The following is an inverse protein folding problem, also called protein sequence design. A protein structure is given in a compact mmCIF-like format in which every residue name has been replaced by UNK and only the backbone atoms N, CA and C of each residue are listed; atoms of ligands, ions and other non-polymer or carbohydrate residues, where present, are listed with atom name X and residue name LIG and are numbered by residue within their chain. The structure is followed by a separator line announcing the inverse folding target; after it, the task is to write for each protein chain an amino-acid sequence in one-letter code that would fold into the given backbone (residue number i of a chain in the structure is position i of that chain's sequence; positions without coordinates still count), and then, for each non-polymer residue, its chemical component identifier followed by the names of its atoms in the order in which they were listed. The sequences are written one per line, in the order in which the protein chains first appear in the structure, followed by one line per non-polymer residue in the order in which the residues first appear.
data_IF_325675383392
#
_entry.id   IF_325675383392
#
_cell.length_a   1.000
_cell.length_b   1.000
_cell.length_c   1.000
_cell.angle_alpha   90.00
_cell.angle_beta   90.00
_cell.angle_gamma   90.00
#
_symmetry.space_group_name_H-M   'P 1'
#
loop_
_entity.id
_entity.type
_entity.pdbx_description
1 polymer ?
#
# COMPACT_ATOMS: atom_id res chain seq x y z
N UNK A 1 9.49 -16.12 -35.13
CA UNK A 1 10.06 -15.07 -34.41
C UNK A 1 9.22 -14.55 -33.67
N UNK A 2 9.65 -15.21 -32.03
CA UNK A 2 8.47 -14.71 -30.81
C UNK A 2 9.03 -12.61 -30.73
N UNK A 3 7.62 -11.72 -31.16
CA UNK A 3 7.87 -10.69 -30.92
C UNK A 3 8.02 -10.55 -29.32
N UNK A 4 9.23 -9.66 -28.87
CA UNK A 4 9.47 -9.57 -27.52
C UNK A 4 8.89 -8.60 -27.29
N UNK A 5 7.88 -9.01 -26.30
CA UNK A 5 6.92 -7.83 -25.40
C UNK A 5 7.82 -7.09 -25.05
N UNK A 6 7.27 -5.41 -25.63
CA UNK A 6 7.85 -4.06 -24.77
C UNK A 6 8.37 -4.73 -23.08
N UNK A 7 9.23 -4.09 -22.31
CA UNK A 7 9.14 -3.79 -20.67
C UNK A 7 7.45 -3.33 -20.47
N UNK A 8 6.57 -3.92 -19.58
CA UNK A 8 5.53 -3.40 -18.88
C UNK A 8 6.04 -2.35 -18.23
N UNK A 9 5.67 -1.21 -19.17
CA UNK A 9 5.59 0.57 -17.99
C UNK A 9 5.70 0.43 -16.97
N UNK A 10 6.20 0.63 -15.55
CA UNK A 10 5.91 1.08 -14.66
C UNK A 10 5.29 2.68 -14.49
N UNK A 11 3.95 2.21 -14.31
CA UNK A 11 3.07 3.47 -13.76
C UNK A 11 3.46 4.17 -12.71
N UNK A 12 3.33 5.77 -12.74
CA UNK A 12 3.21 6.55 -11.26
C UNK A 12 1.75 6.77 -10.65
N UNK A 13 1.78 6.12 -9.40
CA UNK A 13 0.78 6.37 -8.70
C UNK A 13 1.05 7.08 -7.25
N UNK A 14 0.19 9.04 -7.58
CA UNK A 14 0.22 9.46 -6.40
C UNK A 14 -0.95 8.77 -5.16
N UNK A 15 -1.08 9.25 -3.84
CA UNK A 15 -1.69 8.69 -3.00
C UNK A 15 -1.58 9.85 -2.11
N UNK A 16 -2.79 10.66 -1.38
CA UNK A 16 -2.46 11.81 -0.68
C UNK A 16 -2.40 10.64 0.63
N UNK A 17 -2.09 11.00 1.72
CA UNK A 17 -1.88 10.38 3.30
C UNK A 17 -1.70 11.40 3.92
N UNK A 18 -2.23 11.34 5.48
CA UNK A 18 -2.14 12.26 6.59
C UNK A 18 -0.90 11.90 7.07
N UNK A 19 -0.12 12.60 8.20
CA UNK A 19 0.88 12.46 8.41
C UNK A 19 0.67 11.09 9.61
N UNK A 20 0.06 10.77 10.51
CA UNK A 20 -0.50 9.79 10.68
C UNK A 20 0.11 8.73 10.15
N UNK A 21 -0.44 8.50 9.08
CA UNK A 21 -0.28 7.65 7.56
C UNK A 21 0.74 7.38 6.90
N UNK A 22 1.70 8.24 6.95
CA UNK A 22 3.01 8.34 6.62
C UNK A 22 3.90 7.96 7.53
N UNK A 23 3.57 8.35 8.75
CA UNK A 23 4.35 7.59 10.33
C UNK A 23 4.03 6.19 10.21
N UNK A 24 2.94 5.46 10.12
CA UNK A 24 3.34 4.49 10.28
C UNK A 24 3.47 3.13 9.26
N UNK A 25 3.43 3.77 8.13
CA UNK A 25 4.20 3.38 7.28
C UNK A 25 5.99 3.33 7.31
N UNK A 26 6.49 4.63 7.61
CA UNK A 26 7.95 4.68 8.29
C UNK A 26 8.14 3.76 9.36
N UNK A 27 7.56 3.82 10.72
CA UNK A 27 7.64 2.69 12.01
C UNK A 27 7.27 1.16 11.39
N UNK A 28 6.61 0.66 10.26
CA UNK A 28 6.54 -0.28 10.06
C UNK A 28 7.85 -0.68 9.20
N UNK A 29 8.46 0.45 8.32
CA UNK A 29 10.17 0.39 7.29
C UNK A 29 11.11 0.03 8.36
N UNK A 30 11.12 0.80 9.33
CA UNK A 30 12.08 0.51 10.33
C UNK A 30 11.97 -0.73 11.18
N UNK A 31 11.33 -1.25 12.05
CA UNK A 31 10.84 -1.71 12.75
C UNK A 31 11.42 -3.68 11.08
N UNK A 32 10.76 -3.71 10.41
CA UNK A 32 11.19 -4.60 9.30
C UNK A 32 12.33 -4.26 8.42
N UNK A 33 13.24 -3.03 8.29
CA UNK A 33 14.55 -2.80 8.16
C UNK A 33 14.15 -3.07 6.35
N UNK A 34 13.34 -2.08 6.21
CA UNK A 34 13.16 -1.80 4.51
C UNK A 34 13.49 -0.15 4.52
N UNK A 35 14.78 -0.84 3.44
CA UNK A 35 15.36 0.36 2.98
C UNK A 35 14.92 1.69 2.44
N UNK A 36 13.95 1.60 2.00
CA UNK A 36 12.87 3.13 1.53
C UNK A 36 11.80 2.78 1.80
N UNK A 37 10.97 3.80 1.75
CA UNK A 37 9.86 4.01 1.46
C UNK A 37 8.88 3.55 0.86
N UNK A 38 9.24 3.76 -0.70
CA UNK A 38 8.73 2.58 -2.07
C UNK A 38 8.88 1.56 -1.88
N UNK A 39 9.80 0.83 -1.30
CA UNK A 39 10.02 -0.72 -1.17
C UNK A 39 9.12 -1.18 0.21
N UNK A 40 8.78 -0.32 1.22
CA UNK A 40 7.89 -0.53 2.30
C UNK A 40 6.44 -0.59 1.85
N UNK A 41 5.67 0.33 1.28
CA UNK A 41 4.58 0.54 0.28
C UNK A 41 4.56 -0.72 -0.53
N UNK A 42 6.02 -1.03 -1.61
CA UNK A 42 5.39 -2.14 -2.56
C UNK A 42 4.84 -3.24 -1.94
N UNK A 43 5.83 -3.72 -0.62
CA UNK A 43 6.05 -5.04 -0.12
C UNK A 43 5.05 -5.21 1.09
N UNK A 44 4.15 -3.61 1.68
CA UNK A 44 2.82 -3.86 2.57
C UNK A 44 1.81 -4.01 1.03
N UNK A 45 1.73 -3.33 0.01
CA UNK A 45 0.89 -3.79 -1.44
C UNK A 45 0.84 -5.24 -1.25
N UNK A 46 1.86 -6.01 -1.45
CA UNK A 46 2.03 -7.55 -1.73
C UNK A 46 1.63 -8.13 -0.95
N UNK A 47 1.82 -7.73 0.43
CA UNK A 47 0.92 -8.60 2.02
C UNK A 47 -0.29 -8.50 1.32
N UNK A 48 -1.30 -7.93 1.01
CA UNK A 48 -2.59 -7.65 1.54
C UNK A 48 -2.86 -7.91 0.34
N UNK A 49 -2.54 -8.09 -1.33
CA UNK A 49 -2.71 -8.65 -2.25
C UNK A 49 -2.58 -10.22 -1.89
N UNK A 50 -1.60 -10.63 -1.22
CA UNK A 50 -1.50 -11.85 -0.98
C UNK A 50 -2.42 -12.73 0.51
N UNK A 51 -3.09 -11.99 1.02
CA UNK A 51 -3.83 -11.80 2.61
C UNK A 51 -5.45 -12.44 1.61
N UNK A 52 -5.24 -13.73 1.59
CA UNK A 52 -6.40 -14.72 1.37
C UNK A 52 -7.43 -14.29 2.17
N UNK A 53 -7.91 -13.73 3.35
CA UNK A 53 -8.43 -13.51 4.38
C UNK A 53 -9.69 -12.12 4.67
N UNK A 54 -9.33 -11.37 3.83
CA UNK A 54 -9.82 -9.85 3.60
C UNK A 54 -11.46 -10.06 3.18
N UNK A 55 -12.22 -9.14 3.94
CA UNK A 55 -13.00 -8.84 3.64
C UNK A 55 -13.46 -8.21 2.44
N UNK A 56 -14.83 -8.38 1.78
CA UNK A 56 -15.25 -7.58 0.76
C UNK A 56 -15.23 -6.37 1.20
N UNK A 57 -14.56 -5.21 0.43
CA UNK A 57 -14.41 -4.18 0.68
C UNK A 57 -15.98 -3.60 0.32
N UNK A 58 -16.37 -2.72 1.55
CA UNK A 58 -18.04 -1.59 1.23
C UNK A 58 -17.61 -1.26 0.08
N UNK A 59 -18.52 -0.95 -0.84
CA UNK A 59 -17.90 -0.40 -2.11
C UNK A 59 -18.83 1.58 -2.46
N UNK A 60 -19.30 1.63 -0.79
CA UNK A 60 -19.78 2.92 -1.08
C UNK A 60 -18.98 4.01 -0.11
N UNK A 61 -17.68 3.47 0.21
CA UNK A 61 -17.25 4.49 1.20
C UNK A 61 -16.23 5.46 0.66
N UNK A 62 -15.77 6.66 0.94
CA UNK A 62 -15.65 7.40 0.40
C UNK A 62 -13.90 7.44 0.67
N UNK A 63 -12.78 8.06 0.08
CA UNK A 63 -11.84 7.60 0.11
C UNK A 63 -10.60 7.58 1.58
N UNK A 64 -11.52 8.51 2.32
CA UNK A 64 -10.86 8.97 3.41
C UNK A 64 -11.49 7.83 4.62
N UNK A 65 -12.23 7.13 4.33
CA UNK A 65 -12.11 5.47 5.19
C UNK A 65 -11.28 4.19 4.69
N UNK A 66 -10.72 4.60 3.83
CA UNK A 66 -9.19 3.69 3.12
C UNK A 66 -8.05 4.13 3.59
N UNK A 67 -8.29 4.02 5.22
CA UNK A 67 -7.15 5.04 5.56
C UNK A 67 -5.75 3.51 5.91
N UNK A 68 -4.65 3.75 5.88
CA UNK A 68 -3.70 2.88 6.39
C UNK A 68 -3.37 2.45 7.90
N UNK A 69 -4.01 3.59 8.88
CA UNK A 69 -4.58 3.07 10.08
C UNK A 69 -5.83 2.80 10.89
N UNK A 70 -6.28 2.03 11.57
CA UNK A 70 -7.35 2.48 12.04
C UNK A 70 -7.54 3.43 12.72
N UNK A 71 -8.93 3.91 12.91
CA UNK A 71 -8.77 5.37 13.92
C UNK A 71 -9.19 4.29 15.35
N UNK A 72 -8.11 4.04 15.81
CA UNK A 72 -8.03 3.64 17.17
C UNK A 72 -8.62 4.51 17.98
N UNK A 73 -9.60 4.84 18.17
CA UNK A 73 -10.33 6.22 19.30
C UNK A 73 -10.99 4.96 20.15
N UNK A 74 -10.69 4.59 21.43
CA UNK A 74 -11.33 4.14 22.62
C UNK A 74 -11.78 2.33 22.34
#
# INVERSE_FOLDING_TARGET
MAEAQPPKRTEKVQVMLDDEELRAIDDWRFDNRVPTRAAAIRELLRRGLLNRELDTPPADLPTRDFRVTDAEGT
#
